data_IF_947410682686
#
_entry.id   IF_947410682686
#
_cell.length_a   1.000
_cell.length_b   1.000
_cell.length_c   1.000
_cell.angle_alpha   90.00
_cell.angle_beta   90.00
_cell.angle_gamma   90.00
#
_symmetry.space_group_name_H-M   'P 1'
#
loop_
_entity.id
_entity.type
_entity.pdbx_description
1 polymer ?
#
# COMPACT_ATOMS: atom_id res chain seq x y z
N UNK A 1 7.64 20.62 12.09
CA UNK A 1 7.13 19.37 12.03
C UNK A 1 5.26 18.99 12.00
N UNK A 2 4.62 19.62 13.13
CA UNK A 2 3.18 19.74 13.32
C UNK A 2 2.92 20.30 12.05
N UNK A 3 2.77 21.82 11.20
CA UNK A 3 2.57 21.94 10.11
C UNK A 3 2.13 21.10 9.31
N UNK A 4 3.55 20.45 8.74
CA UNK A 4 3.69 19.38 7.68
C UNK A 4 2.73 18.49 7.86
N UNK A 5 2.72 17.62 9.09
CA UNK A 5 2.17 16.31 9.21
C UNK A 5 0.71 17.04 9.36
N UNK A 6 -0.10 18.43 9.81
CA UNK A 6 -1.31 18.53 9.30
C UNK A 6 -1.78 18.51 8.18
N UNK A 7 -1.00 19.74 7.40
CA UNK A 7 -1.09 20.02 5.77
C UNK A 7 -1.42 18.29 4.88
N UNK A 8 -0.27 17.48 5.58
CA UNK A 8 -0.11 15.63 4.82
C UNK A 8 -1.65 15.38 5.40
N UNK A 9 -1.98 15.73 6.36
CA UNK A 9 -3.22 14.97 6.42
C UNK A 9 -4.64 15.47 6.05
N UNK A 10 -4.02 16.34 5.89
CA UNK A 10 -5.46 17.60 5.38
C UNK A 10 -5.67 17.18 3.57
N UNK A 11 -4.29 17.24 2.65
CA UNK A 11 -4.18 16.98 1.55
C UNK A 11 -4.68 15.13 1.51
N UNK A 12 -4.33 13.87 2.21
CA UNK A 12 -4.74 12.88 2.46
C UNK A 12 -6.48 12.69 1.90
N UNK A 13 -6.95 13.30 3.24
CA UNK A 13 -8.40 13.69 3.32
C UNK A 13 -9.37 14.33 1.58
N UNK A 14 -8.71 15.12 1.98
CA UNK A 14 -8.74 15.95 0.09
C UNK A 14 -8.94 15.17 -0.89
N UNK A 15 -7.66 14.30 -0.92
CA UNK A 15 -7.29 13.04 -2.02
C UNK A 15 -8.68 11.93 -1.77
N UNK A 16 -9.53 11.73 -0.59
CA UNK A 16 -10.40 10.92 -0.19
C UNK A 16 -9.42 9.56 0.66
N UNK A 17 -8.15 9.87 1.14
CA UNK A 17 -8.44 8.29 1.93
C UNK A 17 -8.17 8.82 3.19
N UNK A 18 -9.05 7.38 4.04
CA UNK A 18 -9.59 7.86 5.78
C UNK A 18 -8.26 7.29 6.26
N UNK A 19 -7.60 6.90 6.24
CA UNK A 19 -5.99 7.08 6.95
C UNK A 19 -4.72 7.49 6.58
N UNK A 20 -3.98 8.22 7.25
CA UNK A 20 -2.37 8.19 6.70
C UNK A 20 -1.76 7.91 8.20
N UNK A 21 -0.52 7.69 7.90
CA UNK A 21 0.22 7.58 8.94
C UNK A 21 1.84 7.66 8.16
N UNK A 22 2.67 7.54 9.18
CA UNK A 22 4.38 7.45 8.66
C UNK A 22 5.45 6.65 9.65
N UNK A 23 6.33 6.20 9.09
CA UNK A 23 7.34 5.70 9.91
C UNK A 23 8.33 5.46 8.79
N UNK A 24 9.50 5.27 9.64
CA UNK A 24 10.80 5.19 9.21
C UNK A 24 11.28 4.16 8.53
N UNK A 25 12.16 4.61 7.29
CA UNK A 25 11.98 3.63 5.81
C UNK A 25 13.19 2.78 6.26
N UNK A 26 12.47 1.01 7.27
CA UNK A 26 13.15 0.21 7.73
C UNK A 26 12.56 -1.01 7.14
N UNK A 27 12.92 -2.29 7.17
CA UNK A 27 12.50 -3.27 6.45
C UNK A 27 11.41 -4.13 7.61
N UNK A 28 9.82 -4.55 7.22
CA UNK A 28 8.96 -4.65 7.90
C UNK A 28 9.80 -5.66 8.94
N UNK A 29 8.75 -5.64 9.95
CA UNK A 29 9.02 -6.35 11.34
C UNK A 29 8.73 -8.15 11.06
N UNK A 30 7.99 -8.31 9.83
CA UNK A 30 7.42 -9.38 9.55
C UNK A 30 8.27 -10.35 8.66
N UNK A 31 9.79 -9.03 7.92
CA UNK A 31 10.55 -10.07 6.92
C UNK A 31 11.40 -10.99 7.09
N UNK A 32 11.45 -11.47 8.29
CA UNK A 32 11.69 -12.77 9.04
C UNK A 32 10.84 -14.15 8.39
N UNK A 33 9.31 -13.49 8.91
CA UNK A 33 9.02 -14.27 9.16
C UNK A 33 8.12 -14.78 7.38
N UNK A 34 8.54 -13.49 6.43
CA UNK A 34 8.32 -13.71 5.31
C UNK A 34 9.47 -14.86 4.75
N UNK A 35 10.47 -14.30 5.19
CA UNK A 35 11.62 -15.43 4.84
C UNK A 35 11.56 -16.81 4.89
N UNK A 36 11.49 -17.15 6.30
CA UNK A 36 10.71 -18.59 6.80
C UNK A 36 9.35 -18.91 5.87
N UNK A 37 8.71 -18.31 5.67
CA UNK A 37 7.34 -18.66 4.45
C UNK A 37 7.92 -18.82 3.04
N UNK A 38 8.48 -18.44 2.76
CA UNK A 38 9.49 -18.43 1.36
C UNK A 38 10.44 -19.64 1.36
N UNK A 39 11.35 -19.98 1.63
CA UNK A 39 12.45 -21.16 2.33
C UNK A 39 11.25 -22.12 2.44
N UNK A 40 10.20 -22.55 3.10
CA UNK A 40 9.38 -23.40 3.23
C UNK A 40 8.17 -23.53 1.90
N UNK A 41 8.72 -22.65 0.75
CA UNK A 41 7.66 -22.94 -0.35
C UNK A 41 6.67 -23.02 -0.42
N UNK A 42 6.21 -21.97 0.88
CA UNK A 42 4.98 -21.86 1.38
C UNK A 42 3.86 -20.78 -0.02
N UNK A 43 4.82 -20.27 -0.73
CA UNK A 43 3.86 -19.28 -1.80
C UNK A 43 2.78 -19.73 -3.02
N UNK A 44 2.46 -21.22 -3.01
CA UNK A 44 1.95 -22.28 -3.76
C UNK A 44 2.09 -21.51 -5.57
N UNK A 45 1.54 -20.66 -6.43
CA UNK A 45 1.68 -20.65 -7.56
C UNK A 45 2.12 -18.86 -7.83
N UNK A 46 2.45 -18.19 -6.31
CA UNK A 46 3.05 -16.44 -6.58
C UNK A 46 4.41 -16.82 -6.52
N UNK A 47 4.73 -17.31 -7.48
CA UNK A 47 6.37 -17.32 -7.73
C UNK A 47 7.43 -16.17 -7.53
N UNK A 48 6.06 -14.89 -7.72
CA UNK A 48 7.02 -13.51 -7.81
C UNK A 48 7.35 -13.33 -5.98
N UNK A 49 6.42 -14.15 -5.28
CA UNK A 49 7.13 -13.76 -3.93
C UNK A 49 8.36 -14.29 -3.95
N UNK A 50 9.05 -15.36 -4.26
CA UNK A 50 10.20 -15.67 -4.06
C UNK A 50 11.17 -15.00 -4.96
N UNK A 51 10.84 -14.45 -5.63
CA UNK A 51 12.20 -13.73 -6.77
C UNK A 51 13.28 -13.39 -6.13
N UNK A 52 14.47 -13.44 -6.19
CA UNK A 52 15.64 -12.90 -6.10
C UNK A 52 15.39 -11.16 -5.76
N UNK A 53 14.46 -10.55 -6.77
CA UNK A 53 14.72 -9.08 -7.10
C UNK A 53 13.68 -8.25 -6.09
N UNK A 54 12.60 -9.34 -5.78
CA UNK A 54 11.71 -8.98 -4.90
C UNK A 54 11.79 -9.18 -3.24
N UNK A 55 12.90 -10.55 -3.24
CA UNK A 55 13.34 -10.38 -2.14
C UNK A 55 14.51 -9.49 -1.25
N UNK A 56 15.41 -9.25 -2.30
CA UNK A 56 16.18 -7.77 -1.87
C UNK A 56 15.46 -6.67 -1.39
N UNK A 57 14.65 -6.15 -2.66
CA UNK A 57 13.70 -5.15 -1.94
C UNK A 57 13.50 -4.85 -0.52
N UNK A 58 12.83 -6.01 -0.38
CA UNK A 58 12.45 -5.99 0.51
C UNK A 58 12.88 -6.40 2.02
N UNK A 59 14.24 -6.41 1.83
CA UNK A 59 15.27 -6.57 2.61
C UNK A 59 16.06 -4.81 2.76
N UNK A 60 16.63 -4.38 1.77
CA UNK A 60 17.01 -2.95 1.74
C UNK A 60 15.71 -2.09 0.86
N UNK A 61 15.32 -1.40 1.54
CA UNK A 61 14.56 0.07 0.62
C UNK A 61 15.56 0.78 -0.07
N UNK A 62 16.88 0.58 0.02
CA UNK A 62 17.48 2.02 -0.52
C UNK A 62 17.69 1.40 -2.18
N UNK A 63 17.34 -0.27 -2.54
CA UNK A 63 16.98 -0.45 -3.37
C UNK A 63 16.18 -0.53 -3.99
N UNK A 64 15.31 0.21 -3.85
CA UNK A 64 13.70 0.43 -4.31
C UNK A 64 14.03 2.31 -4.50
N UNK A 65 14.65 2.99 -3.29
CA UNK A 65 14.71 4.40 -3.76
C UNK A 65 15.69 4.53 -2.88
N UNK A 66 16.66 4.82 -3.51
CA UNK A 66 18.05 5.02 -2.83
C UNK A 66 17.93 6.47 -1.65
N UNK A 67 18.64 6.39 -0.57
CA UNK A 67 18.71 7.30 0.60
C UNK A 67 17.39 7.32 0.87
N UNK A 68 16.09 6.43 0.75
CA UNK A 68 15.09 6.24 1.53
C UNK A 68 14.32 7.08 2.93
N UNK A 69 14.35 7.72 3.72
CA UNK A 69 14.04 8.02 4.97
C UNK A 69 12.88 7.78 5.69
N UNK A 70 11.63 8.12 5.17
CA UNK A 70 10.58 7.62 5.88
C UNK A 70 9.17 7.02 4.80
N UNK A 71 8.41 6.22 5.22
CA UNK A 71 7.24 4.86 4.33
C UNK A 71 5.98 6.40 4.80
N UNK A 72 5.45 6.86 3.93
CA UNK A 72 4.13 7.11 4.24
C UNK A 72 3.01 5.88 3.98
N UNK A 73 2.37 5.82 4.67
CA UNK A 73 1.55 4.86 4.07
C UNK A 73 -0.40 5.38 4.59
N UNK A 74 -1.11 5.23 3.51
CA UNK A 74 -2.55 5.64 3.63
C UNK A 74 -3.50 4.29 3.75
N UNK A 75 -4.76 4.64 3.84
CA UNK A 75 -5.84 3.77 4.18
C UNK A 75 -6.92 4.56 3.05
N UNK A 76 -7.66 3.73 2.61
CA UNK A 76 -8.95 4.36 1.85
C UNK A 76 -10.11 2.96 2.63
N UNK A 77 -10.99 3.65 2.62
CA UNK A 77 -11.74 2.78 2.60
C UNK A 77 -12.82 2.29 1.63
N UNK A 78 -13.05 1.37 1.46
CA UNK A 78 -13.53 0.47 -0.01
C UNK A 78 -14.91 -0.02 0.39
N UNK A 79 -15.69 -0.08 1.61
CA UNK A 79 -16.57 0.07 2.04
C UNK A 79 -18.13 0.28 1.21
N UNK A 80 -18.49 -1.18 0.73
CA UNK A 80 -19.89 0.21 -0.07
C UNK A 80 -21.84 0.29 0.22
N UNK A 81 -21.69 -1.05 0.96
CA UNK A 81 -23.51 -1.75 1.26
C UNK A 81 -23.17 -2.84 1.57
N UNK A 82 -24.16 -3.54 2.74
CA UNK A 82 -24.39 -4.45 2.96
C UNK A 82 -25.23 -5.37 1.76
N UNK A 83 -24.88 -6.46 1.66
CA UNK A 83 -25.67 -6.72 0.56
C UNK A 83 -27.18 -7.52 1.27
N UNK A 84 -28.28 -7.30 0.47
CA UNK A 84 -29.74 -7.87 0.49
C UNK A 84 -29.12 -9.54 0.70
N UNK A 85 -30.08 -9.47 2.08
CA UNK A 85 -29.98 -11.53 2.75
C UNK A 85 -30.45 -12.10 1.22
N UNK A 86 -31.31 -11.71 0.75
CA UNK A 86 -32.28 -12.61 -0.36
C UNK A 86 -31.05 -12.74 -1.31
N UNK A 87 -29.94 -11.77 -1.50
CA UNK A 87 -28.53 -11.84 -2.48
C UNK A 87 -27.59 -12.86 -1.64
N UNK A 88 -27.51 -12.78 -0.40
CA UNK A 88 -26.43 -13.18 0.53
C UNK A 88 -26.73 -14.67 0.99
N UNK A 89 -27.91 -15.14 0.74
CA UNK A 89 -28.55 -16.33 1.24
C UNK A 89 -28.97 -17.23 0.36
N UNK A 90 -29.03 -16.60 -0.97
CA UNK A 90 -28.89 -17.60 -2.42
C UNK A 90 -27.92 -18.81 -2.24
N UNK A 91 -28.25 -19.89 -2.45
CA UNK A 91 -26.92 -21.06 -2.55
C UNK A 91 -27.24 -20.93 -3.90
N UNK A 92 -27.73 -20.42 -5.00
CA UNK A 92 -27.20 -20.79 -6.29
C UNK A 92 -26.37 -19.47 -6.89
N UNK A 93 -25.89 -18.76 -5.67
CA UNK A 93 -24.53 -17.96 -6.22
C UNK A 93 -23.35 -17.80 -5.13
N UNK A 94 -22.10 -17.74 -5.81
CA UNK A 94 -21.11 -17.58 -5.24
C UNK A 94 -20.71 -16.19 -4.41
N UNK A 95 -19.80 -16.15 -3.96
CA UNK A 95 -19.42 -14.79 -2.96
C UNK A 95 -18.23 -14.20 -3.54
N UNK A 96 -18.22 -12.91 -4.02
CA UNK A 96 -16.70 -12.34 -4.31
C UNK A 96 -16.63 -11.47 -3.45
N UNK A 97 -15.58 -11.43 -2.63
CA UNK A 97 -15.07 -10.30 -2.12
C UNK A 97 -15.25 -8.84 -2.22
N UNK A 98 -15.49 -7.81 -1.06
CA UNK A 98 -16.11 -6.45 -1.57
C UNK A 98 -15.28 -5.19 -2.14
N UNK A 99 -13.76 -6.00 -1.77
CA UNK A 99 -12.61 -5.18 -2.31
C UNK A 99 -12.65 -5.78 -3.71
N UNK A 100 -13.57 -6.18 -4.47
CA UNK A 100 -13.31 -6.63 -5.70
C UNK A 100 -14.83 -6.21 -6.70
N UNK A 101 -16.00 -5.20 -5.67
CA UNK A 101 -16.90 -4.99 -6.37
C UNK A 101 -17.25 -3.76 -7.24
N UNK A 102 -16.33 -2.74 -7.04
CA UNK A 102 -16.07 -1.66 -8.33
C UNK A 102 -14.93 -1.70 -8.54
N UNK A 103 -14.71 -0.38 -9.34
CA UNK A 103 -13.62 -0.21 -10.18
C UNK A 103 -12.30 -1.12 -9.31
N UNK A 104 -11.27 -1.54 -10.40
CA UNK A 104 -10.05 -1.78 -9.49
C UNK A 104 -9.49 -0.52 -8.63
N UNK A 105 -8.77 -1.31 -7.41
CA UNK A 105 -8.59 0.04 -6.54
C UNK A 105 -7.08 0.48 -7.05
N UNK A 106 -6.20 -0.48 -7.83
CA UNK A 106 -5.25 0.14 -8.36
C UNK A 106 -5.44 1.41 -9.47
N UNK A 107 -6.42 1.54 -10.40
CA UNK A 107 -6.76 3.03 -11.24
C UNK A 107 -7.20 4.27 -10.25
N UNK A 108 -7.65 3.47 -8.89
CA UNK A 108 -7.80 4.83 -7.56
C UNK A 108 -6.63 5.13 -6.67
N UNK A 109 -5.91 3.93 -5.96
CA UNK A 109 -4.87 4.52 -5.44
C UNK A 109 -3.95 5.21 -6.02
N UNK A 110 -3.26 4.52 -6.98
CA UNK A 110 -2.17 4.92 -7.69
C UNK A 110 -1.72 6.59 -7.85
N UNK A 111 -3.18 6.58 -8.83
CA UNK A 111 -2.94 8.53 -8.81
C UNK A 111 -3.30 9.54 -8.08
N UNK A 112 -3.50 8.75 -6.97
CA UNK A 112 -4.17 10.10 -5.56
C UNK A 112 -2.78 10.44 -4.45
N UNK A 113 -1.60 8.75 -4.61
CA UNK A 113 -0.76 8.27 -3.89
C UNK A 113 0.14 9.42 -4.84
N UNK A 114 -0.09 9.50 -6.14
CA UNK A 114 1.07 10.16 -6.69
C UNK A 114 0.66 11.72 -6.92
N UNK A 115 -0.35 12.03 -6.74
CA UNK A 115 -0.54 13.14 -6.54
C UNK A 115 -0.20 14.00 -4.73
N UNK A 116 -0.51 12.88 -3.92
CA UNK A 116 -0.11 13.22 -2.11
C UNK A 116 1.53 13.13 -2.24
N UNK A 117 2.22 12.35 -3.34
CA UNK A 117 3.59 12.37 -3.23
C UNK A 117 4.07 14.09 -3.73
N UNK A 118 3.71 14.03 -5.29
CA UNK A 118 3.97 15.44 -5.46
C UNK A 118 4.11 16.80 -4.69
N UNK A 119 2.32 16.65 -4.27
CA UNK A 119 2.50 17.86 -3.55
C UNK A 119 2.83 17.71 -2.85
N UNK A 120 3.42 16.71 -2.07
CA UNK A 120 4.45 17.26 -0.49
C UNK A 120 6.25 17.36 -1.18
N UNK A 121 6.52 16.94 -2.33
CA UNK A 121 7.47 17.22 -2.91
C UNK A 121 8.10 18.97 -3.21
N UNK A 122 6.73 19.29 -3.64
CA UNK A 122 6.35 20.69 -4.33
C UNK A 122 6.24 21.95 -2.49
N UNK A 123 5.61 21.14 -1.69
CA UNK A 123 5.67 21.88 -0.54
C UNK A 123 6.96 21.80 0.38
N UNK A 124 8.22 21.33 -0.24
CA UNK A 124 9.53 21.17 0.66
C UNK A 124 10.68 21.89 0.44
N UNK A 125 11.23 22.48 1.32
CA UNK A 125 12.22 23.76 1.29
C UNK A 125 13.71 22.85 0.38
N UNK A 126 13.60 21.35 0.22
CA UNK A 126 14.51 20.41 -0.50
C UNK A 126 13.71 19.61 -1.29
N UNK A 127 14.78 19.43 -2.58
CA UNK A 127 14.13 17.99 -3.27
C UNK A 127 14.51 17.04 -2.62
N UNK A 128 12.73 16.54 -3.08
CA UNK A 128 12.36 15.21 -2.44
C UNK A 128 12.26 14.64 -3.36
N UNK A 129 12.59 13.22 -3.50
CA UNK A 129 12.72 12.21 -4.75
C UNK A 129 11.22 11.26 -3.71
N UNK A 130 10.61 10.58 -4.51
CA UNK A 130 9.40 9.75 -4.14
C UNK A 130 9.54 8.42 -4.82
N UNK A 131 8.86 7.43 -4.87
CA UNK A 131 8.16 6.06 -5.22
C UNK A 131 6.85 5.63 -4.43
N UNK A 132 5.85 6.14 -5.53
CA UNK A 132 4.74 5.50 -5.12
C UNK A 132 4.08 3.65 -5.55
N UNK A 133 3.23 3.12 -4.44
CA UNK A 133 3.27 1.46 -4.61
C UNK A 133 1.84 1.58 -4.18
N UNK A 134 1.00 0.39 -4.69
CA UNK A 134 0.20 0.06 -4.17
C UNK A 134 -0.03 -1.46 -4.58
N UNK A 135 0.17 -3.12 -3.51
CA UNK A 135 -0.19 -4.42 -4.06
C UNK A 135 1.06 -4.87 -4.72
N UNK A 136 1.39 -4.52 -5.95
CA UNK A 136 2.15 -4.71 -6.83
C UNK A 136 3.71 -4.13 -6.48
N UNK A 137 3.43 -3.51 -5.18
CA UNK A 137 5.52 -2.74 -5.17
C UNK A 137 6.07 -4.13 -3.94
N UNK A 138 7.60 -4.68 -4.53
CA UNK A 138 7.95 -5.01 -3.27
C UNK A 138 8.15 -4.27 -1.53
N UNK A 139 7.37 -4.26 -1.27
CA UNK A 139 7.16 -3.59 0.15
C UNK A 139 5.82 -4.78 0.89
N UNK A 140 6.55 -5.07 2.21
CA UNK A 140 5.21 -5.90 2.89
C UNK A 140 4.57 -4.82 3.94
N UNK A 141 3.43 -4.43 2.64
CA UNK A 141 2.57 -3.59 3.50
C UNK A 141 1.90 -4.03 4.62
N UNK A 142 1.81 -5.23 4.92
CA UNK A 142 1.16 -6.14 6.27
C UNK A 142 2.23 -6.08 7.24
#
# INVERSE_FOLDING_TARGET
MDRLLTGLRQKAAELGFTMIGATPAQPARRLEAYMRWVAAEMYGRMTYMARPDRLIRRQDLNVILPGVKTIICVGLDYYTHRLPDAIAQDPSRGRISNYAWNRDYHDIMLPRLQELADWLADGADTAVTHRVYTDTGAILER
#
